data_IF_234367620400
#
_entry.id   IF_234367620400
#
_cell.length_a   1.000
_cell.length_b   1.000
_cell.length_c   1.000
_cell.angle_alpha   90.00
_cell.angle_beta   90.00
_cell.angle_gamma   90.00
#
_symmetry.space_group_name_H-M   'P 1'
#
loop_
_entity.id
_entity.type
_entity.pdbx_description
1 polymer ?
#
# COMPACT_ATOMS: atom_id res chain seq x y z
N UNK A 1 -9.35 4.98 21.00
CA UNK A 1 -9.27 5.48 19.84
C UNK A 1 -10.25 6.92 19.74
N UNK A 2 -11.41 6.75 20.58
CA UNK A 2 -12.53 7.47 20.57
C UNK A 2 -12.04 8.76 21.99
N UNK A 3 -11.40 8.48 22.80
CA UNK A 3 -10.45 9.72 23.60
C UNK A 3 -9.28 10.00 22.85
N UNK A 4 -8.39 9.58 22.42
CA UNK A 4 -7.64 10.42 21.35
C UNK A 4 -8.42 11.15 20.06
N UNK A 5 -9.13 10.81 19.68
CA UNK A 5 -9.66 11.53 18.72
C UNK A 5 -10.61 13.15 19.30
N UNK A 6 -10.97 12.39 20.58
CA UNK A 6 -11.84 13.99 21.21
C UNK A 6 -10.58 15.06 22.09
N UNK A 7 -9.58 14.51 22.25
CA UNK A 7 -8.38 14.95 22.72
C UNK A 7 -7.99 16.23 21.31
N UNK A 8 -7.49 15.42 20.26
CA UNK A 8 -7.23 16.00 19.20
C UNK A 8 -8.14 17.31 18.70
N UNK A 9 -9.30 16.64 19.19
CA UNK A 9 -10.25 17.70 18.52
C UNK A 9 -10.26 18.89 19.66
N UNK A 10 -10.29 18.85 20.63
CA UNK A 10 -10.18 19.65 21.75
C UNK A 10 -9.76 20.79 21.67
N UNK A 11 -7.47 19.99 21.31
CA UNK A 11 -6.23 20.80 20.63
C UNK A 11 -6.76 21.90 19.86
N UNK A 12 -7.39 21.08 18.48
CA UNK A 12 -7.53 21.68 17.49
C UNK A 12 -8.26 23.11 17.80
N UNK A 13 -9.89 22.91 18.22
CA UNK A 13 -10.06 23.72 19.14
C UNK A 13 -9.67 24.85 19.57
N UNK A 14 -9.17 24.91 20.51
CA UNK A 14 -8.39 25.47 21.50
C UNK A 14 -7.21 26.56 20.85
N UNK A 15 -6.71 25.92 19.92
CA UNK A 15 -5.71 26.55 18.92
C UNK A 15 -6.06 27.38 18.16
N UNK A 16 -7.40 26.89 17.38
CA UNK A 16 -7.98 27.57 16.15
C UNK A 16 -9.27 28.48 16.44
N UNK A 17 -9.78 28.52 17.14
CA UNK A 17 -11.68 28.47 17.17
C UNK A 17 -11.19 29.90 16.18
N UNK A 18 -10.31 30.98 17.10
CA UNK A 18 -10.09 32.51 16.38
C UNK A 18 -9.58 32.65 15.29
N UNK A 19 -9.44 31.67 14.43
CA UNK A 19 -8.57 31.60 13.36
C UNK A 19 -9.40 31.02 12.32
N UNK A 20 -9.48 31.75 11.09
CA UNK A 20 -10.45 31.46 9.80
C UNK A 20 -9.64 30.57 9.26
N UNK A 21 -9.68 29.61 8.98
CA UNK A 21 -8.96 28.49 8.08
C UNK A 21 -9.88 28.23 6.80
N UNK A 22 -8.80 29.17 5.67
CA UNK A 22 -9.46 28.53 4.35
C UNK A 22 -9.22 27.40 3.86
N UNK A 23 -8.27 27.09 3.80
CA UNK A 23 -8.23 25.17 3.31
C UNK A 23 -7.16 24.49 4.21
N UNK A 24 -7.94 23.69 4.05
CA UNK A 24 -7.16 22.37 4.97
C UNK A 24 -6.64 21.25 3.81
N UNK A 25 -5.10 21.25 4.66
CA UNK A 25 -4.77 19.71 3.36
C UNK A 25 -4.17 18.43 4.72
N UNK A 26 -4.56 17.67 4.56
CA UNK A 26 -3.92 16.43 5.29
C UNK A 26 -3.46 15.15 4.43
N UNK A 27 -2.67 14.22 5.25
CA UNK A 27 -2.94 13.18 4.91
C UNK A 27 -3.23 12.50 5.57
N UNK A 28 -4.36 11.70 4.48
CA UNK A 28 -5.69 10.52 4.82
C UNK A 28 -5.41 9.31 4.08
N UNK A 29 -5.75 8.44 5.44
CA UNK A 29 -5.64 7.10 5.53
C UNK A 29 -7.60 6.72 6.11
N UNK A 30 -8.29 7.62 6.55
CA UNK A 30 -9.51 7.45 6.76
C UNK A 30 -10.02 6.89 8.08
N UNK A 31 -8.70 7.31 8.86
CA UNK A 31 -8.55 6.91 10.61
C UNK A 31 -9.56 7.74 11.46
N UNK A 32 -10.02 7.89 12.25
CA UNK A 32 -10.93 8.33 13.01
C UNK A 32 -10.48 9.62 13.57
N UNK A 33 -9.34 10.20 14.10
CA UNK A 33 -8.58 11.10 14.43
C UNK A 33 -8.72 11.96 13.34
N UNK A 34 -8.29 11.97 11.90
CA UNK A 34 -8.63 13.06 11.00
C UNK A 34 -9.96 13.14 10.39
N UNK A 35 -11.13 11.88 10.83
CA UNK A 35 -12.34 12.80 10.57
C UNK A 35 -12.84 14.00 11.61
N UNK A 36 -12.37 13.23 12.50
CA UNK A 36 -12.50 14.46 13.85
C UNK A 36 -11.65 16.00 13.45
N UNK A 37 -11.04 15.78 13.09
CA UNK A 37 -9.85 16.93 12.52
C UNK A 37 -10.98 17.61 11.56
N UNK A 38 -11.10 17.11 10.65
CA UNK A 38 -12.20 17.72 9.42
C UNK A 38 -12.85 18.68 10.14
N UNK A 39 -13.81 17.65 10.57
CA UNK A 39 -15.23 18.13 11.28
C UNK A 39 -15.31 19.84 12.30
N UNK A 40 -13.85 19.38 12.77
CA UNK A 40 -13.24 20.29 13.95
C UNK A 40 -13.43 21.72 12.87
N UNK A 41 -12.86 21.69 12.58
CA UNK A 41 -12.25 22.82 11.22
C UNK A 41 -13.35 22.99 10.92
N UNK A 42 -14.29 22.31 9.97
CA UNK A 42 -15.62 23.25 9.37
C UNK A 42 -16.70 23.12 10.10
N UNK A 43 -16.60 22.82 11.76
CA UNK A 43 -17.36 23.89 12.02
C UNK A 43 -17.27 25.14 12.77
N UNK A 44 -15.76 25.25 12.88
CA UNK A 44 -15.00 26.91 13.10
C UNK A 44 -15.14 27.68 11.92
N UNK A 45 -15.05 27.02 10.51
CA UNK A 45 -15.29 27.48 9.49
C UNK A 45 -16.47 26.32 8.42
N UNK A 46 -17.07 26.51 8.17
CA UNK A 46 -17.82 25.54 7.16
C UNK A 46 -17.57 25.75 5.86
N UNK A 47 -17.13 27.04 5.23
CA UNK A 47 -16.20 27.22 3.77
C UNK A 47 -14.95 26.82 3.39
N UNK A 48 -14.02 26.35 4.84
CA UNK A 48 -13.09 26.06 4.67
C UNK A 48 -12.84 24.50 3.59
N UNK A 49 -11.83 24.67 2.65
CA UNK A 49 -11.43 23.78 1.57
C UNK A 49 -11.22 22.75 1.97
N UNK A 50 -11.03 20.98 2.08
CA UNK A 50 -10.62 20.20 2.72
C UNK A 50 -9.77 19.79 1.68
N UNK A 51 -8.73 19.35 1.67
CA UNK A 51 -8.24 18.15 0.56
C UNK A 51 -7.72 17.49 1.21
N UNK A 52 -7.87 15.81 1.13
CA UNK A 52 -7.55 15.21 1.76
C UNK A 52 -6.36 14.36 0.37
N UNK A 53 -4.97 14.24 0.78
CA UNK A 53 -3.90 13.04 0.23
C UNK A 53 -3.88 12.19 0.97
N UNK A 54 -3.60 10.75 0.24
CA UNK A 54 -3.73 9.01 0.34
C UNK A 54 -2.56 9.14 -0.29
N UNK A 55 -1.67 8.93 0.45
CA UNK A 55 0.11 9.19 0.18
C UNK A 55 0.30 7.78 -0.15
N UNK A 56 -0.03 6.35 0.19
CA UNK A 56 -0.01 4.66 0.21
C UNK A 56 -0.51 4.38 -1.47
N UNK A 57 0.18 3.39 -2.03
CA UNK A 57 -0.72 2.90 -2.70
C UNK A 57 -1.37 1.98 -2.15
N UNK A 58 -2.25 1.78 -3.26
CA UNK A 58 -3.59 0.51 -2.67
C UNK A 58 -3.53 -0.65 -1.44
N UNK A 59 -4.16 -1.37 -1.33
CA UNK A 59 -4.23 -2.29 -0.79
C UNK A 59 -5.48 -3.32 -1.04
N UNK A 60 -5.31 -4.58 -1.04
CA UNK A 60 -6.81 -5.22 -1.63
C UNK A 60 -7.78 -4.86 -1.16
N UNK A 61 -8.15 -4.44 0.23
CA UNK A 61 -9.59 -4.02 1.00
C UNK A 61 -9.30 -3.06 1.48
N UNK A 62 -9.72 -1.57 0.78
CA UNK A 62 -9.90 -0.18 1.22
C UNK A 62 -10.83 0.39 2.00
N UNK A 63 -11.48 -0.61 3.34
CA UNK A 63 -12.72 -0.45 4.01
C UNK A 63 -12.55 1.14 4.63
N UNK A 64 -11.17 1.45 5.38
CA UNK A 64 -11.32 2.70 6.29
C UNK A 64 -11.68 3.73 5.02
N UNK A 65 -11.52 3.69 3.37
CA UNK A 65 -11.62 4.79 2.49
C UNK A 65 -13.17 5.23 2.16
N UNK A 66 -14.21 4.34 2.84
CA UNK A 66 -15.33 4.39 2.46
C UNK A 66 -15.85 6.23 2.37
N UNK A 67 -16.75 6.49 1.37
CA UNK A 67 -17.02 8.17 1.67
C UNK A 67 -18.03 8.14 2.42
N UNK A 68 -18.01 9.08 3.38
CA UNK A 68 -19.27 8.99 4.71
C UNK A 68 -20.06 10.46 5.15
N UNK A 69 -18.83 11.52 4.69
CA UNK A 69 -19.28 13.08 5.58
C UNK A 69 -19.28 13.98 4.68
N UNK A 70 -19.34 14.07 3.41
CA UNK A 70 -19.33 14.90 2.19
C UNK A 70 -18.37 16.37 2.86
N UNK A 71 -17.80 15.60 3.70
CA UNK A 71 -16.59 17.23 3.96
C UNK A 71 -15.81 17.29 3.40
N UNK A 72 -14.63 16.42 2.34
CA UNK A 72 -13.89 16.42 1.83
C UNK A 72 -14.01 17.17 0.60
N UNK A 73 -13.60 18.14 0.16
CA UNK A 73 -13.56 18.82 -0.95
C UNK A 73 -13.22 18.03 -1.70
N UNK A 74 -11.88 17.37 -1.84
CA UNK A 74 -11.33 16.71 -2.86
C UNK A 74 -10.52 15.69 -2.33
N UNK A 75 -10.15 14.81 -2.91
CA UNK A 75 -9.37 12.70 -2.45
C UNK A 75 -8.75 12.78 -3.47
N UNK A 76 -6.83 12.90 -3.18
CA UNK A 76 -5.99 12.74 -4.25
C UNK A 76 -4.99 11.90 -3.99
N UNK A 77 -5.20 10.96 -5.02
CA UNK A 77 -4.24 9.41 -4.71
C UNK A 77 -3.61 9.71 -6.10
N UNK A 78 -2.53 8.68 -5.40
CA UNK A 78 -1.66 8.46 -6.85
C UNK A 78 -1.68 7.01 -7.85
N UNK A 79 -2.98 6.73 -8.17
CA UNK A 79 -2.97 6.08 -8.96
C UNK A 79 -4.54 5.95 -10.01
N UNK A 80 -4.67 5.34 -10.93
CA UNK A 80 -5.90 5.72 -11.96
C UNK A 80 -6.37 4.26 -11.39
N UNK A 81 -6.44 3.45 -11.66
CA UNK A 81 -7.04 2.49 -10.56
C UNK A 81 -7.60 2.26 -9.24
N UNK A 82 -7.05 3.08 -8.53
CA UNK A 82 -7.21 3.30 -7.00
C UNK A 82 -8.64 4.25 -7.19
N UNK A 83 -8.69 4.94 -7.97
CA UNK A 83 -9.32 6.20 -8.16
C UNK A 83 -10.64 5.05 -8.42
N UNK A 84 -10.54 4.71 -9.54
CA UNK A 84 -11.87 3.87 -10.15
C UNK A 84 -12.42 2.74 -9.11
N UNK A 85 -11.74 2.38 -7.45
CA UNK A 85 -12.01 1.48 -6.80
C UNK A 85 -12.89 2.60 -5.87
N UNK A 86 -12.21 3.41 -5.14
CA UNK A 86 -12.80 4.48 -4.94
C UNK A 86 -14.47 4.61 -4.83
N UNK A 87 -14.27 5.20 -6.56
CA UNK A 87 -15.33 5.29 -6.96
C UNK A 87 -16.66 4.24 -7.30
N UNK A 88 -16.10 2.96 -7.55
CA UNK A 88 -16.89 2.04 -8.04
C UNK A 88 -17.47 0.97 -6.53
N UNK A 89 -16.47 1.31 -5.51
CA UNK A 89 -16.63 -0.18 -4.66
C UNK A 89 -16.95 0.87 -3.00
N UNK A 90 -16.40 2.24 -3.04
CA UNK A 90 -16.16 3.14 -1.66
C UNK A 90 -17.16 4.19 -2.03
N UNK A 91 -17.83 4.30 -2.95
CA UNK A 91 -19.23 5.25 -3.21
C UNK A 91 -18.59 6.96 -2.92
N UNK A 92 -17.13 6.99 -3.62
CA UNK A 92 -16.15 8.06 -4.02
C UNK A 92 -17.37 8.77 -4.99
N UNK A 93 -17.41 10.14 -5.37
CA UNK A 93 -17.77 11.23 -5.91
C UNK A 93 -16.50 11.00 -7.31
N UNK A 94 -16.67 10.44 -7.83
CA UNK A 94 -15.55 10.95 -9.50
C UNK A 94 -15.24 12.31 -9.50
N UNK A 95 -15.89 13.19 -9.35
CA UNK A 95 -15.66 14.61 -9.34
C UNK A 95 -14.51 15.14 -8.20
N UNK A 96 -14.78 14.75 -6.93
CA UNK A 96 -14.24 14.79 -5.87
C UNK A 96 -12.77 14.22 -5.39
N UNK A 97 -12.58 13.21 -6.74
CA UNK A 97 -11.12 12.26 -6.62
C UNK A 97 -9.96 12.74 -7.57
N UNK A 98 -8.81 13.74 -7.70
CA UNK A 98 -7.95 13.89 -8.77
C UNK A 98 -6.78 12.46 -8.77
N UNK A 99 -5.98 12.51 -9.24
CA UNK A 99 -4.77 11.48 -9.58
C UNK A 99 -3.67 12.49 -9.70
N UNK A 100 -3.03 12.08 -8.78
CA UNK A 100 -1.53 12.95 -9.45
C UNK A 100 -0.46 12.03 -9.06
N UNK A 101 1.09 12.11 -9.64
CA UNK A 101 2.17 11.49 -8.90
C UNK A 101 2.37 11.29 -7.34
N UNK A 102 2.34 10.27 -6.96
CA UNK A 102 3.29 10.49 -5.91
C UNK A 102 3.82 11.50 -5.23
N UNK A 103 3.62 12.16 -4.02
CA UNK A 103 4.16 13.10 -3.50
C UNK A 103 5.69 12.38 -2.77
N UNK A 104 5.62 11.05 -2.11
CA UNK A 104 6.13 10.58 -1.13
C UNK A 104 7.57 9.52 -1.87
N UNK A 105 6.98 8.69 -2.98
CA UNK A 105 7.70 8.18 -3.54
C UNK A 105 8.41 8.62 -5.08
N UNK A 106 9.60 8.96 -5.06
CA UNK A 106 9.98 9.29 -6.17
C UNK A 106 10.60 7.75 -7.36
N UNK A 107 10.46 8.38 -8.21
CA UNK A 107 11.11 6.82 -9.42
C UNK A 107 12.07 5.93 -9.06
N UNK A 108 12.13 4.89 -8.81
CA UNK A 108 12.64 3.54 -8.74
C UNK A 108 13.11 2.67 -9.95
N UNK A 109 13.98 1.43 -9.64
CA UNK A 109 14.22 0.57 -10.42
C UNK A 109 13.73 -0.48 -10.08
N UNK A 110 13.37 -1.45 -11.14
CA UNK A 110 13.58 -2.83 -10.71
C UNK A 110 14.14 -4.04 -10.16
N UNK A 111 15.52 -3.45 -9.77
CA UNK A 111 16.36 -3.73 -9.11
C UNK A 111 16.07 -4.00 -7.26
N UNK A 112 15.35 -2.76 -7.03
CA UNK A 112 14.79 -2.11 -5.69
C UNK A 112 13.95 -2.80 -5.17
N UNK A 113 12.63 -3.68 -6.29
CA UNK A 113 11.73 -4.70 -5.45
C UNK A 113 11.96 -5.71 -6.34
N UNK A 114 12.30 -6.42 -7.29
CA UNK A 114 12.78 -7.53 -7.83
C UNK A 114 13.79 -8.57 -7.20
N UNK A 115 13.80 -9.69 -6.74
CA UNK A 115 14.64 -10.87 -6.40
C UNK A 115 14.55 -10.64 -4.72
N UNK A 116 13.23 -10.20 -4.08
CA UNK A 116 13.08 -10.40 -2.51
C UNK A 116 12.53 -11.17 -2.11
N UNK A 117 12.66 -11.47 -0.90
CA UNK A 117 11.47 -12.23 0.02
C UNK A 117 11.58 -10.91 0.67
N UNK A 118 10.20 -10.14 0.99
CA UNK A 118 9.47 -9.45 1.77
C UNK A 118 9.07 -10.21 2.92
N UNK A 119 10.05 -10.08 3.93
CA UNK A 119 9.12 -10.57 5.66
C UNK A 119 8.14 -9.55 6.16
N UNK A 120 7.42 -10.36 6.85
CA UNK A 120 5.77 -9.45 7.04
C UNK A 120 6.05 -8.62 8.21
N UNK A 121 5.65 -6.96 8.16
CA UNK A 121 5.80 -6.38 9.40
C UNK A 121 5.33 -6.59 11.11
N UNK A 122 4.30 -7.90 10.95
CA UNK A 122 4.18 -8.40 12.03
C UNK A 122 4.01 -10.48 11.52
N UNK A 123 4.45 -11.06 12.11
CA UNK A 123 4.54 -12.29 12.01
C UNK A 123 3.57 -12.65 13.13
N UNK A 124 2.41 -12.99 12.71
CA UNK A 124 1.11 -13.59 13.49
C UNK A 124 0.71 -15.47 13.00
N UNK A 125 1.62 -15.67 11.90
CA UNK A 125 1.87 -17.06 12.24
C UNK A 125 2.77 -17.67 11.08
N UNK A 126 4.11 -17.97 12.15
CA UNK A 126 5.22 -18.08 11.94
C UNK A 126 5.21 -20.00 11.32
N UNK A 127 4.40 -20.62 11.67
CA UNK A 127 4.39 -22.08 10.89
C UNK A 127 3.63 -22.10 9.80
N UNK A 128 2.64 -21.38 9.65
CA UNK A 128 1.91 -21.28 8.79
C UNK A 128 2.76 -20.83 6.95
N UNK A 129 3.39 -19.60 7.57
CA UNK A 129 4.22 -18.63 6.27
C UNK A 129 5.70 -20.16 6.15
N UNK A 130 6.20 -20.44 6.47
CA UNK A 130 7.50 -21.63 6.24
C UNK A 130 6.41 -22.82 5.94
N UNK A 131 5.61 -23.36 6.35
CA UNK A 131 5.08 -24.56 5.04
C UNK A 131 4.22 -24.21 3.93
N UNK A 132 3.74 -22.81 3.76
CA UNK A 132 3.17 -22.52 2.58
C UNK A 132 4.59 -22.03 1.46
N UNK A 133 5.72 -21.27 2.14
CA UNK A 133 6.80 -21.38 1.67
C UNK A 133 7.59 -22.56 0.85
N UNK A 134 7.35 -23.60 1.57
CA UNK A 134 7.84 -24.87 1.77
C UNK A 134 6.54 -25.60 0.57
N UNK A 135 5.30 -25.34 0.15
CA UNK A 135 5.15 -25.75 -0.46
C UNK A 135 5.18 -25.52 -1.74
N UNK A 136 4.87 -23.81 -1.57
CA UNK A 136 5.49 -23.29 -2.92
C UNK A 136 6.86 -23.46 -3.65
N UNK A 137 7.64 -23.89 -2.83
CA UNK A 137 9.23 -24.25 -3.30
C UNK A 137 9.07 -25.69 -3.88
N UNK A 138 8.33 -26.50 -3.53
CA UNK A 138 8.29 -27.89 -3.89
C UNK A 138 7.61 -28.04 -5.02
N UNK A 139 6.26 -26.74 -5.07
CA UNK A 139 5.88 -26.88 -6.59
C UNK A 139 6.20 -26.21 -7.66
N UNK A 140 7.18 -25.16 -7.90
CA UNK A 140 7.80 -24.61 -8.95
C UNK A 140 8.83 -25.73 -9.66
N UNK A 141 8.74 -25.49 -10.82
CA UNK A 141 9.46 -26.14 -11.68
C UNK A 141 11.40 -25.73 -11.27
N UNK A 142 11.99 -26.88 -11.43
CA UNK A 142 13.61 -26.66 -11.34
C UNK A 142 14.03 -25.29 -12.23
N UNK A 143 14.74 -24.38 -11.83
CA UNK A 143 15.81 -23.31 -12.18
C UNK A 143 14.58 -22.34 -13.09
N UNK A 144 13.07 -22.12 -12.35
CA UNK A 144 12.26 -21.38 -12.75
C UNK A 144 11.90 -20.12 -12.32
N UNK A 145 12.97 -19.95 -10.82
CA UNK A 145 12.50 -18.76 -9.76
C UNK A 145 14.08 -17.90 -9.86
N UNK A 146 14.21 -16.99 -9.38
CA UNK A 146 15.44 -15.89 -9.46
C UNK A 146 15.83 -16.38 -7.82
N UNK A 147 16.78 -16.37 -7.63
CA UNK A 147 17.55 -16.15 -6.42
C UNK A 147 17.13 -14.84 -5.42
N UNK A 148 16.95 -14.91 -4.32
CA UNK A 148 16.05 -14.04 -3.52
C UNK A 148 17.13 -13.55 -2.23
N UNK A 149 16.88 -12.09 -2.17
CA UNK A 149 17.60 -11.38 -1.08
C UNK A 149 15.80 -11.41 0.01
N UNK A 150 16.94 -11.62 1.38
CA UNK A 150 15.24 -11.56 2.61
C UNK A 150 15.79 -9.63 2.62
N UNK A 151 14.43 -9.38 3.20
CA UNK A 151 14.51 -7.93 3.56
C UNK A 151 13.56 -8.10 4.47
N UNK A 152 14.13 -7.63 5.59
CA UNK A 152 13.10 -7.55 6.99
C UNK A 152 12.89 -5.88 7.29
N UNK A 153 12.04 -5.27 7.43
CA UNK A 153 11.67 -4.02 7.59
C UNK A 153 12.47 -3.04 8.95
N UNK A 154 13.13 -2.25 8.07
CA UNK A 154 13.88 -1.06 9.68
C UNK A 154 13.71 -1.33 11.04
N UNK A 155 12.48 -1.28 11.34
CA UNK A 155 11.50 -0.73 12.65
C UNK A 155 11.74 -2.56 13.23
N UNK A 156 12.19 -3.46 12.29
CA UNK A 156 12.46 -4.79 13.12
C UNK A 156 13.22 -5.75 12.84
N UNK A 157 14.43 -4.88 12.68
CA UNK A 157 15.96 -5.50 11.40
C UNK A 157 16.24 -6.13 13.42
N UNK A 158 15.84 -5.51 14.46
CA UNK A 158 16.61 -6.13 15.98
C UNK A 158 15.70 -7.27 16.38
N UNK A 159 14.32 -7.40 15.88
CA UNK A 159 13.71 -8.09 16.45
C UNK A 159 14.34 -9.78 16.44
N UNK A 160 14.19 -10.51 17.34
CA UNK A 160 14.84 -11.95 17.61
C UNK A 160 13.57 -13.16 16.57
N UNK A 161 12.08 -12.68 16.58
CA UNK A 161 11.47 -13.19 16.13
C UNK A 161 11.59 -13.20 14.67
N UNK A 162 12.13 -12.00 13.67
CA UNK A 162 12.03 -11.91 12.68
C UNK A 162 13.39 -12.23 12.00
N UNK A 163 14.22 -12.06 13.20
CA UNK A 163 15.96 -12.79 12.44
C UNK A 163 15.89 -14.21 12.60
N UNK A 164 15.42 -14.98 13.73
CA UNK A 164 14.71 -16.65 13.30
C UNK A 164 13.64 -16.79 12.00
N UNK A 165 13.16 -15.77 12.19
CA UNK A 165 12.10 -16.31 10.58
C UNK A 165 12.91 -16.62 9.15
N UNK A 166 13.86 -15.09 9.44
CA UNK A 166 14.64 -15.00 8.00
C UNK A 166 15.62 -16.49 7.88
N UNK A 167 16.13 -16.63 9.35
CA UNK A 167 17.15 -18.31 8.92
C UNK A 167 15.82 -19.10 8.66
N UNK A 168 15.19 -19.48 9.21
CA UNK A 168 14.46 -20.52 8.56
C UNK A 168 13.95 -20.26 7.17
N UNK A 169 13.52 -19.50 6.33
CA UNK A 169 13.66 -18.81 5.23
C UNK A 169 14.84 -19.49 4.57
N UNK A 170 16.03 -18.99 5.10
CA UNK A 170 17.36 -19.17 4.38
C UNK A 170 17.81 -20.89 4.30
N UNK A 171 17.37 -21.85 5.79
CA UNK A 171 17.34 -23.02 5.45
C UNK A 171 16.46 -23.61 4.46
N UNK A 172 15.22 -23.09 4.10
CA UNK A 172 14.64 -23.55 2.84
C UNK A 172 14.75 -23.30 1.10
N UNK A 173 14.99 -22.05 1.61
CA UNK A 173 15.78 -21.67 0.13
C UNK A 173 17.16 -22.75 -0.10
N UNK A 174 18.35 -23.40 1.25
CA UNK A 174 19.03 -23.43 0.60
C UNK A 174 19.03 -24.99 -0.06
N UNK A 175 17.60 -26.11 1.14
CA UNK A 175 17.15 -27.26 1.22
C UNK A 175 16.77 -27.13 -0.35
N UNK A 176 15.89 -26.30 -1.36
CA UNK A 176 15.07 -26.04 -2.25
C UNK A 176 16.37 -25.62 -3.63
N UNK A 177 17.58 -25.58 -3.22
CA UNK A 177 18.16 -25.02 -4.52
C UNK A 177 18.50 -25.18 -5.59
N UNK A 178 18.00 -26.30 -6.15
CA UNK A 178 17.65 -26.65 -7.65
C UNK A 178 16.60 -25.92 -8.45
N UNK A 179 15.90 -25.24 -7.58
CA UNK A 179 14.43 -24.32 -7.61
C UNK A 179 14.54 -22.60 -8.52
N UNK A 180 16.00 -22.31 -7.78
CA UNK A 180 16.77 -21.52 -8.15
C UNK A 180 17.59 -20.99 -9.14
N UNK A 181 17.67 -20.47 -10.11
CA UNK A 181 18.61 -19.99 -11.22
C UNK A 181 19.44 -18.43 -10.74
N UNK A 182 20.57 -18.91 -11.07
CA UNK A 182 21.30 -17.23 -11.26
C UNK A 182 21.58 -17.02 -12.07
N UNK A 183 20.97 -17.20 -13.50
CA UNK A 183 21.00 -16.72 -15.11
C UNK A 183 19.59 -16.08 -15.06
N UNK A 184 18.58 -16.21 -14.39
CA UNK A 184 17.20 -15.53 -14.35
C UNK A 184 17.27 -14.09 -13.52
N UNK A 185 16.78 -13.07 -14.79
CA UNK A 185 16.83 -11.87 -13.92
C UNK A 185 15.70 -11.79 -12.70
N UNK A 186 16.00 -10.88 -12.17
CA UNK A 186 15.28 -10.57 -10.64
C UNK A 186 13.58 -10.34 -10.73
N UNK A 187 12.83 -10.94 -11.80
CA UNK A 187 11.46 -10.76 -11.87
C UNK A 187 10.16 -10.93 -11.44
N UNK A 188 10.89 -11.87 -10.70
CA UNK A 188 9.41 -11.98 -9.14
C UNK A 188 10.73 -12.06 -7.76
N UNK A 189 9.36 -11.92 -6.82
CA UNK A 189 9.77 -11.74 -5.30
C UNK A 189 8.46 -12.32 -4.67
N UNK A 190 8.55 -12.91 -3.08
CA UNK A 190 8.01 -13.15 -2.42
C UNK A 190 7.56 -12.30 -1.69
N UNK A 191 5.91 -12.03 -0.89
CA UNK A 191 5.77 -10.98 -0.13
C UNK A 191 4.72 -12.26 0.91
N UNK A 192 5.03 -12.05 2.49
CA UNK A 192 4.09 -12.50 3.54
C UNK A 192 3.17 -11.78 4.04
N UNK A 193 2.21 -12.07 5.01
CA UNK A 193 1.36 -11.30 5.50
C UNK A 193 0.41 -10.85 4.37
N UNK A 194 -0.33 -9.17 5.25
CA UNK A 194 -1.39 -8.58 4.22
C UNK A 194 -0.55 -8.14 3.14
N UNK A 195 -0.63 -7.69 1.72
CA UNK A 195 -0.37 -6.98 0.59
C UNK A 195 -0.47 -5.58 0.87
N UNK A 196 0.45 -5.23 1.06
CA UNK A 196 0.63 -3.43 1.38
C UNK A 196 0.89 -2.86 0.10
N UNK A 197 1.23 -1.56 0.23
CA UNK A 197 1.49 -0.62 -0.94
C UNK A 197 3.18 -1.18 -1.44
N UNK A 198 3.78 -2.11 -1.03
CA UNK A 198 5.19 -2.76 -1.49
C UNK A 198 4.76 -3.08 -2.61
N UNK A 199 3.56 -4.04 -2.47
CA UNK A 199 3.31 -4.94 -3.26
C UNK A 199 2.88 -4.49 -4.73
N UNK A 200 1.76 -3.30 -4.38
CA UNK A 200 1.73 -2.51 -5.81
C UNK A 200 3.03 -2.05 -6.66
N UNK A 201 3.78 -1.25 -5.89
CA UNK A 201 5.14 -0.58 -6.24
C UNK A 201 5.64 -1.67 -7.00
N UNK A 202 6.04 -2.85 -6.53
CA UNK A 202 6.86 -3.83 -6.75
C UNK A 202 5.71 -4.55 -8.13
N UNK A 203 4.76 -5.04 -7.91
CA UNK A 203 3.91 -4.95 -9.49
C UNK A 203 4.03 -3.98 -11.16
N UNK A 204 4.04 -2.67 -10.38
CA UNK A 204 4.15 -1.75 -11.77
C UNK A 204 5.50 -1.73 -11.91
N UNK A 205 6.57 -1.84 -11.29
CA UNK A 205 8.15 -2.46 -11.45
C UNK A 205 8.02 -3.66 -12.56
N UNK A 206 6.77 -4.22 -12.75
CA UNK A 206 6.99 -5.49 -13.41
C UNK A 206 7.69 -6.50 -12.73
N UNK A 207 7.75 -6.59 -11.63
CA UNK A 207 7.88 -8.07 -10.96
C UNK A 207 6.72 -8.78 -10.55
N UNK A 208 7.27 -10.07 -10.82
CA UNK A 208 5.67 -10.77 -10.46
C UNK A 208 5.81 -11.13 -9.09
N UNK A 209 4.46 -11.55 -8.49
CA UNK A 209 4.40 -11.38 -6.83
C UNK A 209 3.82 -13.22 -6.37
N UNK A 210 4.56 -13.25 -5.88
CA UNK A 210 4.31 -15.07 -4.79
C UNK A 210 3.45 -14.06 -3.69
N UNK A 211 2.71 -14.30 -3.26
CA UNK A 211 2.08 -13.71 -1.99
C UNK A 211 1.42 -14.64 -1.14
N UNK A 212 2.19 -15.13 0.09
CA UNK A 212 1.31 -16.14 1.20
C UNK A 212 0.50 -15.15 1.92
N UNK A 213 -0.43 -14.87 2.15
CA UNK A 213 -0.85 -14.05 2.64
C UNK A 213 -1.52 -14.54 4.15
N UNK A 214 -1.60 -13.87 5.18
CA UNK A 214 -2.01 -14.44 6.26
C UNK A 214 -3.40 -14.80 6.48
N UNK A 215 -4.86 -13.74 5.96
CA UNK A 215 -5.97 -14.19 5.91
C UNK A 215 -6.41 -14.04 4.27
N UNK A 216 -6.70 -15.52 3.48
CA UNK A 216 -6.95 -15.20 2.42
C UNK A 216 -8.45 -15.06 1.75
N UNK A 217 -8.94 -14.01 2.57
CA UNK A 217 -10.26 -13.98 2.23
C UNK A 217 -10.36 -11.83 2.39
N UNK A 218 -9.11 -11.56 3.28
CA UNK A 218 -8.72 -9.99 2.83
C UNK A 218 -7.60 -9.35 2.42
N UNK A 219 -6.70 -10.57 2.78
CA UNK A 219 -4.99 -9.85 2.30
C UNK A 219 -5.01 -10.06 0.86
N UNK A 220 -5.50 -10.63 0.10
CA UNK A 220 -5.21 -11.13 -1.27
C UNK A 220 -5.81 -10.15 -2.24
N UNK A 221 -5.12 -9.32 -3.30
CA UNK A 221 -6.06 -9.12 -4.72
C UNK A 221 -6.79 -10.16 -5.24
N UNK A 222 -8.01 -9.56 -5.64
CA UNK A 222 -8.69 -9.82 -6.62
C UNK A 222 -8.80 -9.46 -8.38
N UNK A 223 -8.86 -9.77 -8.71
CA UNK A 223 -9.20 -8.78 -9.88
C UNK A 223 -10.50 -8.31 -10.15
N UNK A 224 -11.57 -8.60 -9.25
CA UNK A 224 -12.92 -7.96 -9.35
C UNK A 224 -12.83 -6.81 -8.61
N UNK A 225 -11.91 -6.84 -7.60
CA UNK A 225 -11.80 -5.25 -7.15
C UNK A 225 -10.49 -4.67 -7.80
N UNK A 226 -9.73 -5.19 -8.63
CA UNK A 226 -8.36 -4.29 -8.73
C UNK A 226 -8.14 -5.43 -10.35
N UNK A 227 -8.79 -4.94 -11.55
CA UNK A 227 -8.83 -5.77 -12.83
C UNK A 227 -7.66 -4.87 -13.26
N UNK A 228 -6.80 -4.79 -13.21
CA UNK A 228 -5.68 -4.42 -13.78
C UNK A 228 -4.78 -5.26 -12.80
N UNK A 229 -4.84 -6.34 -12.25
CA UNK A 229 -4.09 -7.12 -11.54
C UNK A 229 -4.68 -8.50 -12.05
N UNK A 230 -3.57 -9.43 -12.69
CA UNK A 230 -3.97 -10.74 -13.17
C UNK A 230 -3.51 -11.86 -11.69
N UNK A 231 -4.75 -12.41 -11.44
CA UNK A 231 -4.38 -13.55 -9.78
C UNK A 231 -4.79 -14.50 -10.64
N UNK A 232 -3.54 -15.36 -9.90
CA UNK A 232 -3.52 -16.90 -9.93
C UNK A 232 -3.55 -17.52 -8.50
N UNK A 233 -3.89 -18.97 -8.04
CA UNK A 233 -4.48 -19.70 -7.57
C UNK A 233 -3.97 -20.69 -7.85
N UNK A 234 -2.97 -21.11 -8.37
CA UNK A 234 -2.60 -22.82 -8.66
C UNK A 234 -1.61 -23.29 -7.66
N UNK A 235 -1.32 -22.66 -6.50
CA UNK A 235 -0.74 -23.29 -5.53
C UNK A 235 -1.18 -23.08 -3.92
N UNK A 236 -1.85 -24.09 -3.46
CA UNK A 236 -2.42 -23.93 -2.26
C UNK A 236 -1.80 -22.80 -1.22
N UNK A 237 -2.47 -21.78 -0.91
CA UNK A 237 -2.04 -20.87 0.06
C UNK A 237 -1.10 -19.77 -0.61
N UNK A 238 -0.80 -19.25 -1.68
CA UNK A 238 -0.17 -18.78 -2.73
C UNK A 238 -0.20 -18.55 -3.30
N UNK A 239 -0.47 -17.10 -3.43
CA UNK A 239 -1.25 -16.47 -4.86
C UNK A 239 -0.04 -15.45 -5.72
N UNK A 240 -0.50 -15.74 -7.15
CA UNK A 240 0.38 -15.24 -7.85
C UNK A 240 -0.06 -13.61 -8.38
N UNK A 241 0.53 -12.80 -8.21
CA UNK A 241 0.28 -11.83 -9.39
C UNK A 241 1.06 -11.04 -10.24
N UNK A 242 0.50 -10.61 -11.21
CA UNK A 242 1.16 -9.61 -12.46
C UNK A 242 0.39 -8.68 -13.12
N UNK A 243 0.76 -7.53 -13.35
CA UNK A 243 0.08 -6.29 -13.61
C UNK A 243 -0.18 -6.66 -15.58
N UNK A 244 -1.75 -6.13 -15.84
CA UNK A 244 -1.84 -6.46 -17.04
C UNK A 244 -1.37 -4.80 -17.90
N UNK A 245 -1.30 -3.74 -17.38
CA UNK A 245 -0.79 -2.50 -17.57
C UNK A 245 -0.06 -2.18 -16.07
N UNK A 246 0.93 -1.46 -17.15
CA UNK A 246 2.02 -0.58 -15.64
C UNK A 246 1.61 1.11 -15.91
N UNK A 247 1.97 1.75 -14.72
CA UNK A 247 1.73 3.21 -14.57
C UNK A 247 0.02 3.42 -14.43
N UNK A 248 -0.72 1.98 -13.71
CA UNK A 248 -2.33 2.64 -13.95
C UNK A 248 -2.66 2.57 -11.78
N UNK A 249 -1.69 1.51 -11.56
CA UNK A 249 -2.31 1.10 -9.97
C UNK A 249 -1.28 2.28 -8.79
N UNK A 250 -0.25 2.48 -9.42
CA UNK A 250 0.49 4.12 -8.65
C UNK A 250 1.48 4.62 -9.68
N UNK A 251 1.21 5.85 -9.83
CA UNK A 251 2.34 6.99 -10.62
C UNK A 251 3.47 7.50 -9.82
N UNK A 252 4.66 7.54 -9.75
CA UNK A 252 6.04 8.37 -9.07
C UNK A 252 6.46 9.48 -10.96
N UNK A 253 6.81 9.64 -10.05
CA UNK A 253 8.11 10.92 -10.91
C UNK A 253 9.28 10.94 -10.64
N UNK A 254 10.06 11.90 -11.34
CA UNK A 254 11.66 12.22 -11.37
C UNK A 254 11.20 13.29 -10.83
N UNK A 255 10.30 14.25 -10.74
CA UNK A 255 10.05 16.16 -10.12
C UNK A 255 10.69 15.74 -8.95
N UNK A 256 11.29 17.01 -8.35
CA UNK A 256 11.44 17.48 -7.34
C UNK A 256 10.07 18.48 -7.25
N UNK A 257 9.91 18.93 -5.90
CA UNK A 257 8.75 19.90 -5.33
C UNK A 257 7.34 19.61 -5.84
N UNK A 258 7.26 18.57 -5.88
CA UNK A 258 5.64 17.76 -6.21
C UNK A 258 4.43 18.52 -5.22
N UNK A 259 4.87 18.64 -3.95
CA UNK A 259 3.68 19.56 -3.38
C UNK A 259 3.04 20.73 -3.94
N UNK A 260 4.59 21.58 -4.04
CA UNK A 260 4.38 23.26 -4.60
C UNK A 260 3.64 22.91 -6.09
N UNK A 261 4.11 21.99 -6.86
CA UNK A 261 3.24 21.73 -8.19
C UNK A 261 1.91 21.02 -8.18
N UNK A 262 1.83 20.44 -6.95
CA UNK A 262 0.26 20.21 -7.23
C UNK A 262 -0.56 20.07 -6.07
N UNK A 263 0.07 20.62 -4.87
CA UNK A 263 -1.15 20.13 -3.73
C UNK A 263 -1.18 22.34 -3.47
N UNK A 264 -0.61 22.75 -3.63
CA UNK A 264 -0.13 24.20 -3.42
C UNK A 264 -1.15 24.99 -4.33
N UNK A 265 -1.19 24.68 -5.27
CA UNK A 265 -1.87 25.73 -6.22
C UNK A 265 -3.82 25.39 -5.82
N UNK A 266 -3.79 24.61 -5.45
CA UNK A 266 -5.06 24.07 -4.65
C UNK A 266 -6.03 24.69 -3.88
N UNK A 267 -4.87 25.63 -2.99
CA UNK A 267 -4.85 26.25 -1.90
C UNK A 267 -5.30 28.14 -2.61
N UNK A 268 -4.55 27.87 -4.05
CA UNK A 268 -4.52 29.47 -4.16
C UNK A 268 -5.54 29.85 -5.32
N UNK A 269 -6.77 28.40 -5.60
CA UNK A 269 -7.69 28.98 -6.59
C UNK A 269 -8.53 29.43 -5.72
N UNK A 270 -8.42 31.07 -6.11
CA UNK A 270 -9.36 32.27 -6.03
C UNK A 270 -10.68 31.81 -6.11
#
# INVERSE_FOLDING_TARGET
MYVYTQEIRNILYLLFQDIKIENLILNYEGIPFQHGIIKEVKKINYKTKVFCYLHCAGWPLQLDLIYRLNLIDKLIVSGKDQKNILKKFLNWPSKKISVIPSLRFQKSSIKDYGGFIFVPYEITSFKKYLNRFDIFLNTVANRSINNFKLRIHPLNKDSNKHKEFADELKKKIKFHKEKFSKKLKKNCSVIFGSATGVSIQTLEYGVKIYHIPDNENIDVFSDKIWPNINVKKNITGVYEYCVKKRGQMFKETSSKNNFEKYLLPLTSAH
#
